data_IF_369492218612
#
_entry.id   IF_369492218612
#
_cell.length_a   1.000
_cell.length_b   1.000
_cell.length_c   1.000
_cell.angle_alpha   90.00
_cell.angle_beta   90.00
_cell.angle_gamma   90.00
#
_symmetry.space_group_name_H-M   'P 1'
#
loop_
_entity.id
_entity.type
_entity.pdbx_description
1 polymer ?
#
# COMPACT_ATOMS: atom_id res chain seq x y z
N UNK A 1 -27.77 32.02 -3.93
CA UNK A 1 -27.89 31.15 -3.13
C UNK A 1 -28.99 30.09 -3.18
N UNK A 2 -28.61 29.14 -3.71
CA UNK A 2 -29.36 28.03 -4.44
C UNK A 2 -29.62 27.03 -3.16
N UNK A 3 -30.44 26.68 -2.11
CA UNK A 3 -31.05 25.94 -1.69
C UNK A 3 -30.76 24.70 -1.78
N UNK A 4 -29.74 23.74 -2.15
CA UNK A 4 -29.79 22.43 -2.62
C UNK A 4 -30.35 21.70 -1.27
N UNK A 5 -31.28 21.29 -1.84
CA UNK A 5 -32.66 20.00 -1.16
C UNK A 5 -31.53 19.24 -1.06
N UNK A 6 -31.33 19.05 0.30
CA UNK A 6 -30.30 17.84 0.72
C UNK A 6 -31.56 16.71 1.48
N UNK A 7 -31.93 15.94 0.16
CA UNK A 7 -32.01 14.57 0.52
C UNK A 7 -31.48 13.74 1.19
N UNK A 8 -31.98 12.69 2.12
CA UNK A 8 -30.70 11.92 2.89
C UNK A 8 -31.68 10.95 2.17
N UNK A 9 -30.44 10.05 2.45
CA UNK A 9 -30.87 8.42 2.28
C UNK A 9 -31.47 7.40 3.57
N UNK A 10 -31.87 6.44 3.76
CA UNK A 10 -32.84 5.99 4.64
C UNK A 10 -31.68 5.89 6.39
N UNK A 11 -30.18 5.91 6.08
CA UNK A 11 -29.14 6.18 6.94
C UNK A 11 -28.89 7.81 7.32
N UNK A 12 -29.38 8.32 6.89
CA UNK A 12 -29.27 10.04 7.31
C UNK A 12 -28.22 10.52 6.55
N UNK A 13 -27.48 10.06 5.48
CA UNK A 13 -26.49 10.45 4.33
C UNK A 13 -27.19 11.32 3.82
N UNK A 14 -26.74 12.31 2.94
CA UNK A 14 -26.84 13.26 1.64
C UNK A 14 -27.21 12.30 0.61
N UNK A 15 -27.97 12.56 0.31
CA UNK A 15 -27.86 12.22 -1.65
C UNK A 15 -27.30 13.25 -2.43
N UNK A 16 -26.45 12.33 -3.07
CA UNK A 16 -25.45 13.53 -4.12
C UNK A 16 -26.66 13.12 -5.62
N UNK A 17 -27.62 13.89 -5.89
CA UNK A 17 -27.86 13.91 -7.19
C UNK A 17 -26.90 14.21 -8.21
N UNK A 18 -26.30 13.23 -8.62
CA UNK A 18 -25.37 13.18 -10.03
C UNK A 18 -26.64 13.17 -11.57
N UNK A 19 -26.32 14.23 -12.60
CA UNK A 19 -26.50 14.19 -13.73
C UNK A 19 -26.72 12.89 -14.13
N UNK A 20 -27.05 12.20 -14.98
CA UNK A 20 -26.99 11.01 -16.48
C UNK A 20 -25.72 10.82 -16.77
N UNK A 21 -25.62 11.83 -17.52
CA UNK A 21 -24.23 12.28 -18.11
C UNK A 21 -22.90 11.90 -17.06
N UNK A 22 -23.13 12.20 -16.00
CA UNK A 22 -21.87 12.46 -14.95
C UNK A 22 -21.55 10.94 -14.29
N UNK A 23 -23.15 9.93 -14.40
CA UNK A 23 -22.48 9.07 -13.76
C UNK A 23 -21.37 8.17 -14.09
N UNK A 24 -20.82 8.16 -15.25
CA UNK A 24 -19.73 7.15 -15.78
C UNK A 24 -18.86 7.77 -15.92
N UNK A 25 -18.63 9.35 -15.34
CA UNK A 25 -16.95 9.69 -15.07
C UNK A 25 -17.21 9.72 -13.62
N UNK A 26 -17.83 9.67 -12.95
CA UNK A 26 -17.85 9.56 -11.00
C UNK A 26 -17.38 8.23 -10.97
N UNK A 27 -18.06 7.01 -11.86
CA UNK A 27 -18.02 5.39 -11.79
C UNK A 27 -16.37 5.65 -11.82
N UNK A 28 -15.85 5.94 -12.55
CA UNK A 28 -14.23 5.51 -13.10
C UNK A 28 -13.54 6.11 -11.97
N UNK A 29 -13.79 7.34 -11.45
CA UNK A 29 -13.10 7.86 -10.41
C UNK A 29 -12.79 7.18 -9.49
N UNK A 30 -14.68 6.71 -8.65
CA UNK A 30 -14.51 6.32 -7.70
C UNK A 30 -13.87 4.59 -7.78
N UNK A 31 -13.88 4.04 -8.98
CA UNK A 31 -13.31 2.70 -9.89
C UNK A 31 -11.86 2.84 -9.41
N UNK A 32 -11.33 4.19 -9.37
CA UNK A 32 -9.50 4.25 -9.53
C UNK A 32 -9.62 4.60 -8.04
N UNK A 33 -9.94 5.37 -7.00
CA UNK A 33 -10.34 5.53 -5.84
C UNK A 33 -10.32 4.45 -4.54
N UNK A 34 -10.92 3.58 -5.28
CA UNK A 34 -11.10 2.44 -4.79
C UNK A 34 -10.02 1.19 -4.11
N UNK A 35 -10.03 0.93 -3.17
CA UNK A 35 -8.33 0.22 -2.77
C UNK A 35 -7.99 -0.77 -3.65
N UNK A 36 -8.35 -1.11 -4.59
CA UNK A 36 -8.30 -2.29 -5.21
C UNK A 36 -7.29 -1.89 -6.47
N UNK A 37 -7.12 -0.43 -6.57
CA UNK A 37 -6.26 0.42 -7.68
C UNK A 37 -6.34 -0.01 -9.17
N UNK A 38 -7.07 0.06 -9.82
CA UNK A 38 -7.37 -0.46 -11.22
C UNK A 38 -6.68 0.40 -11.93
N UNK A 39 -5.41 -0.52 -12.92
CA UNK A 39 -4.42 0.34 -13.60
C UNK A 39 -4.98 1.64 -14.54
N UNK A 40 -4.22 2.63 -14.27
CA UNK A 40 -4.60 3.77 -15.14
C UNK A 40 -4.93 3.93 -16.89
N UNK A 41 -4.49 3.00 -17.24
CA UNK A 41 -4.30 2.33 -19.00
C UNK A 41 -5.67 2.07 -19.62
N UNK A 42 -7.24 1.41 -19.02
CA UNK A 42 -7.93 0.84 -19.88
C UNK A 42 -8.88 1.67 -19.98
N UNK A 43 -8.87 3.21 -19.33
CA UNK A 43 -10.14 4.36 -19.56
C UNK A 43 -8.76 5.50 -18.94
N UNK A 44 -7.72 5.47 -19.73
CA UNK A 44 -6.71 7.27 -19.32
C UNK A 44 -7.74 8.32 -19.07
N UNK A 45 -8.13 8.58 -20.69
CA UNK A 45 -8.88 10.00 -21.27
C UNK A 45 -9.73 9.88 -20.59
N UNK A 46 -10.85 9.13 -20.22
CA UNK A 46 -12.16 9.01 -19.57
C UNK A 46 -12.09 9.56 -17.98
N UNK A 47 -10.81 9.07 -17.57
CA UNK A 47 -10.06 9.32 -16.18
C UNK A 47 -9.37 10.66 -15.56
N UNK A 48 -8.85 11.34 -16.60
CA UNK A 48 -8.12 12.29 -17.14
C UNK A 48 -9.61 13.65 -17.11
N UNK A 49 -10.28 13.45 -18.04
CA UNK A 49 -12.19 14.07 -17.65
C UNK A 49 -13.02 13.71 -16.55
N UNK A 50 -12.87 12.76 -16.02
CA UNK A 50 -13.50 12.86 -14.65
C UNK A 50 -12.74 13.62 -13.54
N UNK A 51 -11.29 13.36 -13.51
CA UNK A 51 -10.36 13.99 -12.58
C UNK A 51 -10.24 15.65 -12.65
N UNK A 52 -10.26 16.14 -13.85
CA UNK A 52 -10.61 17.41 -14.06
C UNK A 52 -11.55 18.18 -13.66
N UNK A 53 -12.91 17.18 -14.41
CA UNK A 53 -13.97 17.76 -14.18
C UNK A 53 -15.05 17.88 -12.39
N UNK A 54 -14.06 16.91 -11.63
CA UNK A 54 -14.63 17.25 -9.73
C UNK A 54 -13.41 17.87 -9.31
N UNK A 55 -12.33 18.22 -9.76
CA UNK A 55 -10.90 18.77 -9.55
C UNK A 55 -10.29 18.08 -8.47
N UNK A 56 -10.45 16.97 -8.74
CA UNK A 56 -9.26 15.81 -8.47
C UNK A 56 -8.18 15.89 -8.14
N UNK A 57 -7.33 16.79 -7.71
CA UNK A 57 -5.91 17.34 -7.61
C UNK A 57 -5.46 15.67 -7.61
N UNK A 58 -5.35 14.87 -6.49
CA UNK A 58 -4.61 13.88 -6.44
C UNK A 58 -4.73 12.99 -7.59
N UNK A 59 -5.89 12.71 -8.04
CA UNK A 59 -5.96 11.91 -9.51
C UNK A 59 -5.04 12.49 -10.56
N UNK A 60 -5.40 13.96 -10.86
CA UNK A 60 -4.23 14.37 -11.70
C UNK A 60 -2.79 14.66 -11.55
N UNK A 61 -2.46 13.93 -10.43
CA UNK A 61 -1.24 14.17 -10.27
C UNK A 61 -0.92 12.51 -10.86
N UNK A 62 -1.18 11.73 -10.21
CA UNK A 62 -1.01 10.40 -10.76
C UNK A 62 -0.98 9.97 -12.20
N UNK A 63 -2.41 10.25 -12.70
CA UNK A 63 -2.47 10.25 -14.08
C UNK A 63 -1.32 11.20 -14.58
N UNK A 64 -0.97 12.22 -14.34
CA UNK A 64 -0.10 12.80 -15.31
C UNK A 64 1.67 12.45 -14.77
N UNK A 65 1.41 11.96 -13.82
CA UNK A 65 2.90 11.22 -13.79
C UNK A 65 3.13 10.02 -14.48
N UNK A 66 1.75 9.31 -14.74
CA UNK A 66 1.52 8.15 -15.53
C UNK A 66 2.20 8.51 -17.48
N UNK A 67 1.38 9.83 -18.01
CA UNK A 67 1.28 10.30 -18.89
C UNK A 67 2.58 10.80 -18.96
N UNK A 68 3.33 11.09 -18.03
CA UNK A 68 5.21 10.99 -18.76
C UNK A 68 6.03 10.07 -18.56
N UNK A 69 5.26 9.04 -17.88
CA UNK A 69 6.09 7.54 -17.49
C UNK A 69 6.01 6.85 -19.43
N UNK A 70 4.64 6.75 -19.91
CA UNK A 70 4.06 5.80 -20.47
C UNK A 70 3.38 6.19 -21.40
N UNK A 71 2.91 7.28 -21.73
CA UNK A 71 2.50 8.12 -23.14
C UNK A 71 3.44 8.78 -23.73
N UNK A 72 4.37 9.84 -23.51
CA UNK A 72 5.05 10.85 -23.70
C UNK A 72 6.45 9.88 -24.40
N UNK A 73 7.26 8.88 -23.83
CA UNK A 73 8.10 8.40 -24.22
C UNK A 73 7.62 7.86 -25.68
N UNK A 74 6.59 7.58 -26.58
CA UNK A 74 6.14 7.49 -27.83
C UNK A 74 6.49 8.65 -28.76
N UNK A 75 6.39 9.66 -28.30
CA UNK A 75 5.99 10.98 -29.06
C UNK A 75 7.51 11.73 -29.31
N UNK A 76 7.89 11.92 -30.80
CA UNK A 76 9.19 12.49 -31.12
C UNK A 76 9.04 13.96 -30.99
N UNK A 77 8.64 14.69 -30.72
CA UNK A 77 8.62 16.24 -30.54
C UNK A 77 7.77 16.57 -29.64
N UNK A 78 8.29 17.41 -29.05
CA UNK A 78 7.86 18.45 -28.30
C UNK A 78 6.55 19.23 -28.03
N UNK A 79 6.29 19.43 -29.37
CA UNK A 79 4.85 19.62 -29.83
C UNK A 79 3.85 19.11 -29.52
N UNK A 80 3.93 18.01 -30.30
CA UNK A 80 2.93 16.47 -29.98
C UNK A 80 3.01 16.03 -28.61
N UNK A 81 3.93 16.27 -27.95
CA UNK A 81 3.34 15.86 -26.12
C UNK A 81 2.72 16.29 -25.54
N UNK A 82 2.94 18.38 -25.98
CA UNK A 82 1.99 19.27 -25.31
C UNK A 82 0.83 19.03 -26.04
N UNK A 83 0.55 18.95 -27.31
CA UNK A 83 -1.01 19.01 -28.00
C UNK A 83 -1.65 17.66 -27.52
N UNK A 84 -1.00 16.58 -27.30
CA UNK A 84 -1.38 15.10 -26.38
C UNK A 84 -2.45 15.71 -25.34
N UNK A 85 -1.48 15.94 -24.35
CA UNK A 85 -1.45 16.39 -23.27
C UNK A 85 -2.74 17.70 -22.75
N UNK A 86 -3.13 18.42 -24.16
CA UNK A 86 -4.23 19.15 -23.59
C UNK A 86 -5.10 18.92 -24.11
N UNK A 87 -5.31 17.49 -25.32
CA UNK A 87 -6.19 16.75 -25.57
C UNK A 87 -7.01 15.82 -24.60
N UNK A 88 -6.07 15.44 -23.64
CA UNK A 88 -6.29 14.68 -22.43
C UNK A 88 -6.17 15.44 -21.12
N UNK A 89 -6.69 16.99 -21.45
CA UNK A 89 -7.01 17.87 -20.46
C UNK A 89 -6.17 17.44 -19.08
N UNK A 90 -4.31 17.27 -19.20
CA UNK A 90 -3.75 17.67 -18.24
C UNK A 90 -2.96 18.75 -18.86
N UNK A 91 -2.96 19.97 -19.27
CA UNK A 91 -2.16 21.00 -19.42
C UNK A 91 -1.79 21.76 -18.63
N UNK A 92 -2.50 21.87 -17.52
CA UNK A 92 -1.83 22.27 -16.22
C UNK A 92 -0.98 21.42 -15.97
N UNK A 93 -0.80 20.50 -15.56
CA UNK A 93 -0.31 19.27 -14.75
C UNK A 93 0.98 18.92 -15.73
N UNK A 94 0.88 18.46 -16.59
CA UNK A 94 2.08 17.79 -17.58
C UNK A 94 2.96 18.68 -18.44
N UNK A 95 2.25 19.89 -18.87
CA UNK A 95 3.16 20.88 -19.55
C UNK A 95 4.10 21.34 -19.24
N UNK A 96 4.01 22.04 -17.50
CA UNK A 96 5.06 22.30 -17.10
C UNK A 96 6.19 22.15 -16.73
N UNK A 97 5.94 20.52 -16.56
CA UNK A 97 7.02 19.51 -16.79
C UNK A 97 7.76 19.04 -17.98
N UNK A 98 7.11 19.27 -19.24
CA UNK A 98 7.71 19.11 -20.45
C UNK A 98 8.82 20.44 -20.88
N UNK A 99 7.70 21.05 -20.42
CA UNK A 99 8.59 22.75 -20.61
C UNK A 99 9.87 22.49 -19.71
N UNK A 100 9.80 22.07 -18.33
CA UNK A 100 11.22 22.40 -17.78
C UNK A 100 12.19 21.67 -18.18
N UNK A 101 11.97 20.08 -18.21
CA UNK A 101 12.88 19.02 -18.93
C UNK A 101 13.36 19.55 -20.65
N UNK A 102 12.28 19.96 -20.95
CA UNK A 102 13.08 20.94 -22.79
C UNK A 102 14.08 22.09 -22.44
N UNK A 103 13.51 22.84 -21.61
CA UNK A 103 14.45 23.92 -21.47
C UNK A 103 15.90 23.29 -20.60
N UNK A 104 15.78 22.31 -19.60
CA UNK A 104 16.92 21.96 -19.01
C UNK A 104 17.50 21.00 -20.24
N UNK A 105 17.24 20.51 -21.34
CA UNK A 105 17.57 19.57 -22.18
C UNK A 105 18.43 20.30 -23.76
N UNK A 106 17.94 21.81 -23.60
CA UNK A 106 18.14 22.90 -24.32
C UNK A 106 17.15 22.33 -25.63
N UNK A 107 16.35 21.21 -25.81
CA UNK A 107 15.34 20.86 -26.96
C UNK A 107 14.37 22.28 -26.91
N UNK A 108 13.74 23.18 -25.90
CA UNK A 108 13.14 24.00 -26.45
C UNK A 108 14.33 25.54 -27.01
N UNK A 109 15.21 25.35 -26.79
CA UNK A 109 15.91 26.13 -27.51
C UNK A 109 16.20 26.21 -29.18
N UNK A 110 15.97 24.50 -29.57
CA UNK A 110 15.85 24.12 -30.98
C UNK A 110 14.61 24.52 -31.70
N UNK A 111 13.29 24.24 -30.42
CA UNK A 111 12.35 24.45 -30.89
C UNK A 111 12.05 26.03 -30.92
N UNK A 112 12.34 26.79 -30.59
CA UNK A 112 11.91 28.58 -30.70
C UNK A 112 13.42 29.03 -31.80
N UNK A 113 14.37 28.76 -32.07
CA UNK A 113 15.34 28.82 -33.22
C UNK A 113 14.72 28.27 -34.55
N UNK A 114 13.48 27.69 -34.64
CA UNK A 114 12.78 27.06 -36.01
C UNK A 114 11.70 28.70 -36.19
N UNK A 115 10.83 29.30 -35.08
CA UNK A 115 9.66 29.92 -35.18
C UNK A 115 10.36 31.59 -34.88
N UNK A 116 9.77 32.26 -35.72
CA UNK A 116 9.76 34.01 -35.08
C UNK A 116 9.85 34.48 -34.39
N UNK A 117 8.06 33.97 -33.57
CA UNK A 117 7.47 33.86 -31.91
C UNK A 117 7.45 32.98 -31.02
N UNK A 118 8.02 32.71 -30.32
CA UNK A 118 7.63 31.16 -29.34
C UNK A 118 6.49 30.97 -29.16
N UNK A 119 5.27 32.11 -29.11
CA UNK A 119 3.72 32.67 -29.26
C UNK A 119 3.18 31.67 -30.21
N UNK A 120 3.51 31.63 -30.95
CA UNK A 120 2.99 31.19 -32.38
C UNK A 120 2.64 29.64 -32.19
N UNK A 121 3.86 28.66 -31.55
CA UNK A 121 3.67 27.35 -31.03
C UNK A 121 2.34 26.58 -30.40
N UNK A 122 1.97 27.27 -29.54
CA UNK A 122 1.02 27.16 -29.17
C UNK A 122 -0.62 27.69 -29.02
N UNK A 123 -1.23 27.38 -28.57
CA UNK A 123 -2.17 28.03 -27.81
C UNK A 123 -2.08 29.33 -27.26
N UNK A 124 -2.75 30.72 -27.35
CA UNK A 124 -2.12 31.75 -26.25
C UNK A 124 -2.44 31.75 -24.98
N UNK A 125 -3.55 30.78 -24.46
CA UNK A 125 -3.85 30.72 -22.89
C UNK A 125 -2.57 29.51 -22.55
N UNK A 126 -2.27 28.37 -23.04
CA UNK A 126 -1.16 27.39 -22.76
C UNK A 126 0.28 27.98 -22.48
N UNK A 127 0.42 29.53 -23.54
CA UNK A 127 1.38 29.56 -23.57
C UNK A 127 1.64 30.47 -22.13
N UNK A 128 1.29 31.42 -22.33
CA UNK A 128 1.54 32.57 -20.86
C UNK A 128 1.05 31.45 -19.67
N UNK A 129 -0.32 30.80 -19.76
CA UNK A 129 -0.57 30.10 -18.45
C UNK A 129 0.71 29.13 -17.55
N UNK A 130 0.99 28.18 -18.72
CA UNK A 130 1.85 27.06 -18.33
C UNK A 130 3.57 27.46 -19.36
N UNK A 131 3.31 27.51 -20.15
CA UNK A 131 4.64 27.78 -21.08
C UNK A 131 6.20 28.40 -20.46
N UNK A 132 5.45 29.60 -20.55
CA UNK A 132 6.43 30.78 -20.26
C UNK A 132 6.61 31.11 -18.86
N UNK A 133 5.79 30.56 -17.69
CA UNK A 133 6.23 30.57 -16.06
C UNK A 133 7.05 28.90 -16.05
N UNK A 134 6.90 27.84 -16.85
CA UNK A 134 7.37 26.85 -16.61
C UNK A 134 9.06 27.34 -17.05
N UNK A 135 8.91 28.06 -18.18
CA UNK A 135 10.43 28.40 -19.41
C UNK A 135 10.97 29.00 -18.37
N UNK A 136 10.46 30.06 -17.15
CA UNK A 136 11.16 31.33 -16.24
C UNK A 136 11.56 30.22 -15.30
N UNK A 137 10.87 29.31 -14.59
CA UNK A 137 11.30 28.39 -13.68
C UNK A 137 12.27 27.55 -13.96
N UNK A 138 12.29 26.88 -15.19
CA UNK A 138 13.90 26.13 -15.00
C UNK A 138 14.94 26.46 -15.45
N UNK A 139 14.98 27.97 -15.60
CA UNK A 139 15.93 28.96 -15.62
C UNK A 139 16.77 28.92 -14.33
N UNK A 140 15.48 29.23 -13.28
CA UNK A 140 15.98 29.09 -11.67
C UNK A 140 16.16 28.04 -11.03
N UNK A 141 15.43 27.12 -10.58
CA UNK A 141 15.58 25.92 -10.06
C UNK A 141 16.61 24.94 -11.03
N UNK A 142 17.00 23.76 -9.97
CA UNK A 142 17.52 22.71 -10.10
C UNK A 142 16.76 21.29 -10.75
N UNK A 143 15.83 21.26 -9.75
CA UNK A 143 14.57 20.08 -10.62
C UNK A 143 13.37 20.72 -10.16
N UNK A 144 12.63 19.97 -11.31
CA UNK A 144 11.09 20.48 -10.86
C UNK A 144 10.52 19.57 -10.19
N UNK A 145 9.49 19.73 -9.12
CA UNK A 145 8.59 19.02 -8.35
C UNK A 145 7.08 19.10 -8.41
N UNK A 146 6.64 18.29 -8.68
CA UNK A 146 5.15 17.95 -8.20
C UNK A 146 4.80 18.18 -6.94
N UNK A 147 3.60 18.52 -6.93
CA UNK A 147 2.68 19.26 -5.16
C UNK A 147 2.40 18.23 -4.90
N UNK A 148 2.96 18.42 -3.62
CA UNK A 148 2.64 17.27 -2.60
C UNK A 148 1.35 16.87 -2.05
N UNK A 149 1.14 15.40 -1.81
CA UNK A 149 -0.58 15.34 -1.21
C UNK A 149 -1.04 16.50 -0.36
N UNK A 150 0.05 17.05 0.66
CA UNK A 150 0.04 17.60 1.70
C UNK A 150 -0.04 19.10 1.47
N UNK A 151 0.38 19.58 0.00
CA UNK A 151 0.17 20.76 -0.87
C UNK A 151 -1.09 20.83 -1.12
N UNK A 152 -1.61 19.89 -1.32
CA UNK A 152 -3.19 19.95 -2.53
C UNK A 152 -4.32 19.59 -1.18
N UNK A 153 -4.20 18.70 -0.10
CA UNK A 153 -5.27 18.59 0.85
C UNK A 153 -5.11 18.82 2.09
N UNK A 154 -4.96 20.21 2.37
CA UNK A 154 -4.78 20.97 3.94
C UNK A 154 -5.59 19.93 4.34
N UNK A 155 -4.72 19.81 6.37
CA UNK A 155 -5.77 19.17 7.08
C UNK A 155 -6.25 20.38 7.77
N UNK A 156 -7.13 20.01 8.73
CA UNK A 156 -8.24 20.82 9.15
C UNK A 156 -7.26 21.56 9.97
N UNK A 157 -7.13 22.90 10.48
CA UNK A 157 -6.10 23.17 11.64
C UNK A 157 -7.77 23.87 12.61
N UNK A 158 -8.68 24.82 11.89
CA UNK A 158 -9.95 24.74 12.82
C UNK A 158 -11.16 24.37 12.50
N UNK A 159 -12.14 24.26 14.03
CA UNK A 159 -13.12 24.24 13.89
C UNK A 159 -14.45 24.97 13.01
N UNK A 160 -13.92 25.71 12.53
CA UNK A 160 -14.93 27.21 11.67
C UNK A 160 -15.44 26.26 10.54
N UNK A 161 -14.78 25.42 9.96
CA UNK A 161 -15.92 24.35 8.78
C UNK A 161 -16.74 23.45 9.47
N UNK A 162 -17.84 23.33 8.72
CA UNK A 162 -18.88 22.24 9.07
C UNK A 162 -18.59 20.81 8.90
N UNK A 163 -18.20 20.42 8.55
CA UNK A 163 -17.26 19.53 8.04
C UNK A 163 -16.03 18.85 8.78
N UNK A 164 -15.29 19.69 9.65
CA UNK A 164 -14.41 19.57 10.54
C UNK A 164 -14.78 18.99 11.78
N UNK A 165 -14.12 17.82 12.29
CA UNK A 165 -14.94 17.19 13.30
C UNK A 165 -13.51 17.08 14.33
N UNK A 166 -14.32 16.61 15.80
CA UNK A 166 -12.96 16.76 16.70
C UNK A 166 -13.32 15.18 17.32
N UNK A 167 -11.76 14.94 16.85
CA UNK A 167 -11.14 13.52 17.51
C UNK A 167 -10.71 13.48 18.56
N UNK A 168 -11.43 12.72 19.49
CA UNK A 168 -10.96 12.98 21.32
C UNK A 168 -11.10 11.86 21.99
N UNK A 169 -9.51 11.78 22.61
CA UNK A 169 -9.16 10.79 23.68
C UNK A 169 -8.67 11.22 24.85
N UNK A 170 -8.74 10.62 26.06
CA UNK A 170 -8.32 11.27 26.94
C UNK A 170 -7.59 12.46 27.17
N UNK A 171 -8.65 13.12 26.98
CA UNK A 171 -8.12 15.00 26.59
C UNK A 171 -7.64 15.28 25.77
N UNK A 172 -7.17 14.28 24.99
CA UNK A 172 -6.05 14.64 23.78
C UNK A 172 -7.20 14.65 22.78
N UNK A 173 -6.69 16.11 21.89
CA UNK A 173 -8.18 16.43 20.65
C UNK A 173 -7.10 16.68 19.45
N UNK A 174 -7.43 15.93 18.41
CA UNK A 174 -7.44 16.04 17.27
C UNK A 174 -8.43 16.55 16.13
N UNK A 175 -8.25 17.47 15.19
CA UNK A 175 -9.32 17.97 14.04
C UNK A 175 -8.94 16.87 13.00
N UNK A 176 -9.92 16.76 12.19
CA UNK A 176 -10.40 15.83 11.27
C UNK A 176 -11.31 16.54 10.53
N UNK A 177 -11.01 16.28 8.57
CA UNK A 177 -12.65 16.40 8.05
C UNK A 177 -13.14 15.59 8.05
N UNK A 178 -15.06 15.05 8.24
CA UNK A 178 -15.81 14.63 8.82
C UNK A 178 -15.21 13.43 7.54
N UNK A 179 -15.39 13.71 6.13
CA UNK A 179 -15.90 13.26 5.12
C UNK A 179 -13.99 11.50 5.06
N UNK A 180 -13.07 12.59 5.09
CA UNK A 180 -11.82 11.59 5.34
C UNK A 180 -11.70 10.80 6.51
N UNK A 181 -12.44 10.75 7.44
CA UNK A 181 -12.25 9.84 8.92
C UNK A 181 -13.53 8.66 8.34
N UNK A 182 -14.69 9.04 7.50
CA UNK A 182 -15.64 8.12 6.90
C UNK A 182 -15.25 7.01 6.03
N UNK A 183 -14.40 7.28 5.04
CA UNK A 183 -13.41 6.90 3.71
C UNK A 183 -12.71 5.99 4.45
N UNK A 184 -11.97 5.82 5.29
CA UNK A 184 -11.45 4.92 7.00
C UNK A 184 -12.90 4.20 7.55
N UNK A 185 -13.76 4.21 7.42
CA UNK A 185 -14.50 3.30 7.92
C UNK A 185 -15.03 3.82 9.80
N UNK A 186 -16.12 4.93 10.30
CA UNK A 186 -16.30 5.36 11.34
C UNK A 186 -17.39 4.77 12.36
N UNK A 187 -17.84 3.29 12.31
CA UNK A 187 -18.50 2.82 12.50
C UNK A 187 -18.54 2.65 13.87
N UNK A 188 -17.57 1.91 14.21
CA UNK A 188 -17.63 2.56 15.91
C UNK A 188 -16.67 3.11 16.48
N UNK A 189 -16.74 4.32 15.97
CA UNK A 189 -16.22 5.65 16.81
C UNK A 189 -17.66 6.00 17.36
N UNK A 190 -17.61 6.07 18.98
CA UNK A 190 -18.42 6.54 19.74
C UNK A 190 -19.06 8.24 19.21
N UNK A 191 -19.49 8.81 19.24
CA UNK A 191 -20.50 10.31 18.87
C UNK A 191 -20.85 10.81 20.23
N UNK A 192 -20.60 12.26 20.32
CA UNK A 192 -21.07 12.96 21.12
C UNK A 192 -22.53 13.29 21.19
N UNK A 193 -23.21 13.17 22.30
CA UNK A 193 -24.72 13.36 22.75
C UNK A 193 -24.44 14.61 21.97
N UNK A 194 -24.46 15.45 22.05
CA UNK A 194 -24.25 16.93 21.56
C UNK A 194 -23.90 16.95 20.65
N UNK A 195 -24.95 17.11 19.08
CA UNK A 195 -24.42 17.07 18.14
C UNK A 195 -23.81 18.45 17.53
N UNK A 196 -23.62 19.21 18.44
CA UNK A 196 -22.80 20.85 18.03
C UNK A 196 -21.40 20.60 18.49
N UNK A 197 -21.09 19.63 19.22
CA UNK A 197 -19.89 19.32 19.98
C UNK A 197 -18.81 18.65 18.29
N UNK A 198 -19.74 18.22 17.79
CA UNK A 198 -19.11 17.42 16.41
C UNK A 198 -17.64 16.66 17.08
N UNK A 199 -17.85 15.59 17.99
CA UNK A 199 -16.32 14.79 18.75
C UNK A 199 -17.17 13.50 18.88
N UNK A 200 -15.96 12.88 18.26
CA UNK A 200 -15.86 11.21 17.82
C UNK A 200 -14.50 10.93 18.92
N UNK A 201 -14.71 9.41 19.31
CA UNK A 201 -14.21 8.66 20.15
C UNK A 201 -13.82 7.43 19.77
N UNK A 202 -12.87 7.49 19.06
CA UNK A 202 -12.52 6.32 18.67
C UNK A 202 -12.13 5.22 19.77
N UNK A 203 -12.14 3.69 19.68
CA UNK A 203 -11.95 3.18 20.97
C UNK A 203 -10.60 2.54 21.06
N UNK A 204 -10.01 2.80 22.28
CA UNK A 204 -8.35 2.24 22.94
C UNK A 204 -8.64 1.02 23.77
N UNK A 205 -8.35 0.06 23.20
CA UNK A 205 -8.58 -0.89 23.64
C UNK A 205 -7.22 -0.91 25.18
N UNK A 206 -7.14 -1.61 26.23
CA UNK A 206 -6.05 -1.74 27.25
C UNK A 206 -4.71 -2.12 26.80
N UNK A 207 -4.75 -3.24 25.67
CA UNK A 207 -3.91 -3.59 24.64
C UNK A 207 -2.54 -2.56 23.87
N UNK A 208 -3.79 -1.55 23.11
CA UNK A 208 -3.43 -0.69 22.43
C UNK A 208 -2.91 0.43 23.62
N UNK A 209 -3.43 0.71 24.89
CA UNK A 209 -2.76 1.68 26.14
C UNK A 209 -1.64 1.40 26.11
N UNK A 210 -1.55 0.13 26.63
CA UNK A 210 -0.06 -0.95 26.82
C UNK A 210 1.12 -0.92 26.08
N UNK A 211 0.88 -0.76 24.80
CA UNK A 211 1.61 -0.55 23.49
C UNK A 211 2.09 0.49 23.42
N UNK A 212 1.22 1.68 23.58
CA UNK A 212 1.75 3.21 23.10
C UNK A 212 2.35 3.62 24.39
N UNK A 213 1.91 3.28 26.26
CA UNK A 213 3.13 3.37 27.01
C UNK A 213 4.58 2.72 26.86
N UNK A 214 3.99 1.22 26.34
CA UNK A 214 5.39 0.28 26.83
C UNK A 214 6.49 1.41 25.40
N UNK A 215 6.39 2.05 24.62
CA UNK A 215 7.01 2.37 23.26
C UNK A 215 7.19 3.94 23.77
N UNK A 216 6.33 4.67 24.84
CA UNK A 216 6.45 5.93 25.11
C UNK A 216 6.18 6.81 24.20
N UNK A 217 4.67 5.69 23.15
CA UNK A 217 4.19 7.12 22.49
C UNK A 217 3.46 7.84 22.86
N UNK A 218 3.33 8.90 22.40
CA UNK A 218 2.76 9.99 22.49
C UNK A 218 1.37 9.95 22.12
N UNK A 219 0.18 10.13 22.75
CA UNK A 219 -1.58 9.86 21.85
C UNK A 219 -1.44 10.94 20.95
N UNK A 220 -1.08 12.89 21.20
CA UNK A 220 -1.32 13.14 20.17
C UNK A 220 -0.90 13.15 18.68
N UNK A 221 0.58 12.47 19.14
CA UNK A 221 1.59 12.06 18.08
C UNK A 221 0.74 10.74 17.55
N UNK A 222 0.48 9.74 17.72
CA UNK A 222 -0.23 8.53 17.24
C UNK A 222 -1.47 8.97 16.52
N UNK A 223 -2.36 9.71 17.22
CA UNK A 223 -3.35 10.17 16.38
C UNK A 223 -3.02 10.91 15.25
N UNK A 224 -1.84 11.82 15.40
CA UNK A 224 -1.52 12.57 13.97
C UNK A 224 -1.22 11.82 12.92
N UNK A 225 -0.36 10.48 12.80
CA UNK A 225 0.15 9.40 11.89
C UNK A 225 -1.11 8.58 11.67
N UNK A 226 -2.02 8.62 12.63
CA UNK A 226 -3.11 8.07 11.63
C UNK A 226 -3.83 8.98 11.27
N UNK A 227 -4.34 10.03 11.72
CA UNK A 227 -4.51 11.08 10.48
C UNK A 227 -3.49 11.55 8.86
N UNK A 228 -2.13 11.13 9.01
CA UNK A 228 -1.23 11.59 7.99
C UNK A 228 -1.52 10.00 6.83
N UNK A 229 -1.59 8.73 7.78
CA UNK A 229 -2.07 8.04 6.86
C UNK A 229 -3.36 7.85 6.12
N UNK A 230 -4.38 8.67 6.67
CA UNK A 230 -6.08 9.13 6.35
C UNK A 230 -5.94 9.76 5.54
N UNK A 231 -5.09 10.89 5.37
CA UNK A 231 -4.80 11.49 4.59
C UNK A 231 -4.30 11.86 3.41
N UNK A 232 -3.21 11.36 3.44
CA UNK A 232 -2.10 10.96 2.74
C UNK A 232 -1.74 9.86 2.39
N UNK A 233 -2.20 8.91 2.42
CA UNK A 233 -1.90 7.45 2.49
C UNK A 233 -0.05 7.41 2.89
N UNK A 234 0.64 8.26 3.73
CA UNK A 234 1.73 8.35 4.31
C UNK A 234 2.14 6.88 5.07
N UNK A 235 3.28 6.64 5.00
CA UNK A 235 3.28 5.59 5.63
C UNK A 235 3.70 6.07 7.15
N UNK A 236 2.90 5.12 8.35
CA UNK A 236 3.05 5.43 9.39
C UNK A 236 4.72 4.57 9.99
N UNK A 237 4.51 5.14 11.02
CA UNK A 237 6.12 5.13 12.27
C UNK A 237 6.44 4.03 12.38
N UNK A 238 7.06 3.31 12.57
CA UNK A 238 7.53 1.74 12.29
C UNK A 238 7.46 1.06 13.86
N UNK A 239 7.39 2.62 14.94
CA UNK A 239 7.36 2.25 16.54
C UNK A 239 5.29 1.96 16.76
N UNK A 240 4.69 2.82 15.87
CA UNK A 240 3.46 2.97 15.25
C UNK A 240 2.77 1.61 14.80
N UNK A 241 3.42 1.41 13.90
CA UNK A 241 2.64 0.20 13.22
C UNK A 241 1.70 -1.03 14.27
N UNK A 242 2.87 -1.30 15.49
CA UNK A 242 1.65 -2.80 15.99
C UNK A 242 0.56 -1.70 17.32
N UNK A 243 1.20 -0.81 17.28
CA UNK A 243 -0.52 -0.03 18.05
C UNK A 243 -1.68 0.36 17.14
N UNK A 244 -1.11 0.67 15.94
CA UNK A 244 -2.14 1.41 14.99
C UNK A 244 -2.93 0.06 14.81
N UNK A 245 -2.11 -1.04 14.03
CA UNK A 245 -2.75 -2.36 14.00
C UNK A 245 -3.71 -2.74 15.08
N UNK A 246 -3.50 -2.71 16.49
CA UNK A 246 -4.63 -3.00 17.33
C UNK A 246 -5.62 -2.33 16.92
N UNK A 247 -5.54 -0.95 17.03
CA UNK A 247 -6.70 -0.05 16.97
C UNK A 247 -7.33 0.07 15.66
N UNK A 248 -6.61 -0.51 14.57
CA UNK A 248 -7.24 -0.39 13.76
C UNK A 248 -8.59 -1.72 13.56
N UNK A 249 -7.87 -2.82 14.47
CA UNK A 249 -8.86 -3.70 14.66
C UNK A 249 -9.93 -3.63 15.67
N UNK A 250 -10.02 -3.06 16.75
CA UNK A 250 -10.81 -2.02 17.75
C UNK A 250 -11.91 -1.57 16.81
N UNK A 251 -11.24 -0.70 16.04
CA UNK A 251 -12.60 0.13 15.61
C UNK A 251 -12.72 0.02 14.02
N UNK A 252 -12.68 -1.93 13.56
CA UNK A 252 -13.27 -2.09 12.50
C UNK A 252 -12.51 -1.17 11.05
N UNK A 253 -11.66 -0.69 11.27
CA UNK A 253 -10.32 0.18 10.37
C UNK A 253 -9.94 -1.09 9.47
N UNK A 254 -10.53 -1.91 8.52
CA UNK A 254 -10.24 -3.25 7.83
C UNK A 254 -9.19 -2.86 7.05
N UNK A 255 -8.89 -1.32 6.10
CA UNK A 255 -7.62 -1.03 5.31
C UNK A 255 -7.02 -0.38 6.13
N UNK A 256 -6.84 0.49 7.43
CA UNK A 256 -5.65 0.42 7.66
C UNK A 256 -4.94 -1.15 8.30
N UNK A 257 -5.98 -1.79 8.62
CA UNK A 257 -5.61 -2.99 9.94
C UNK A 257 -4.83 -3.92 8.47
N UNK A 258 -5.43 -4.13 7.06
CA UNK A 258 -4.12 -4.70 6.05
C UNK A 258 -3.27 -4.16 5.61
N UNK A 259 -3.00 -2.37 5.42
CA UNK A 259 -1.35 -2.21 5.47
C UNK A 259 -0.55 -2.32 6.90
N UNK A 260 -1.36 -1.89 7.66
CA UNK A 260 -0.07 -2.45 9.03
C UNK A 260 -0.01 -3.65 8.71
N UNK A 261 -0.82 -4.58 8.74
CA UNK A 261 -0.21 -6.33 8.31
C UNK A 261 0.76 -5.88 7.18
N UNK A 262 0.17 -5.63 5.63
CA UNK A 262 1.24 -5.61 4.98
C UNK A 262 2.58 -4.92 5.37
N UNK A 263 2.97 -3.83 6.25
CA UNK A 263 3.67 -3.43 6.64
C UNK A 263 4.79 -4.25 7.80
N UNK A 264 4.08 -5.10 8.86
CA UNK A 264 4.66 -6.23 9.51
C UNK A 264 4.97 -7.31 8.92
N UNK A 265 4.54 -7.57 7.39
CA UNK A 265 4.80 -8.91 6.44
C UNK A 265 6.01 -8.33 5.81
N UNK A 266 6.29 -7.07 5.61
CA UNK A 266 7.96 -6.46 5.27
C UNK A 266 8.89 -6.43 5.69
N UNK A 267 9.03 -7.20 7.18
CA UNK A 267 10.16 -7.02 8.46
C UNK A 267 10.40 -8.72 8.37
N UNK A 268 11.27 -9.00 8.24
CA UNK A 268 11.87 -10.47 8.34
C UNK A 268 11.91 -10.43 9.57
N UNK A 269 11.23 -11.83 10.12
CA UNK A 269 11.50 -12.44 11.54
C UNK A 269 12.90 -13.34 11.89
N UNK A 270 13.87 -12.10 12.08
CA UNK A 270 15.64 -12.63 11.73
C UNK A 270 15.70 -13.18 13.23
N UNK A 271 14.89 -13.22 14.13
CA UNK A 271 14.91 -14.04 15.72
C UNK A 271 13.00 -14.33 15.90
N UNK A 272 13.61 -15.53 16.64
CA UNK A 272 12.52 -16.68 17.19
C UNK A 272 11.63 -15.88 18.13
N UNK A 273 11.88 -14.72 18.65
CA UNK A 273 10.95 -13.90 19.53
C UNK A 273 10.01 -12.46 18.43
N UNK A 274 10.60 -12.74 17.16
CA UNK A 274 9.96 -11.58 16.41
C UNK A 274 9.07 -12.72 15.80
N UNK A 275 9.23 -14.05 15.60
CA UNK A 275 8.43 -14.88 14.27
C UNK A 275 6.97 -15.12 15.56
N UNK A 276 7.66 -15.38 16.96
CA UNK A 276 6.68 -15.80 18.31
C UNK A 276 5.46 -14.58 18.10
N UNK A 277 5.99 -13.16 17.83
CA UNK A 277 5.24 -11.98 17.56
C UNK A 277 4.53 -12.16 16.99
N UNK A 278 4.91 -12.12 14.90
CA UNK A 278 4.19 -12.73 14.54
C UNK A 278 3.24 -13.28 14.43
N UNK A 279 3.48 -14.39 14.96
CA UNK A 279 2.12 -15.49 15.40
C UNK A 279 1.66 -15.08 16.22
N UNK A 280 1.53 -14.93 17.34
CA UNK A 280 0.66 -14.17 18.64
C UNK A 280 -0.30 -12.57 17.78
N UNK A 281 0.42 -11.85 17.24
CA UNK A 281 -0.37 -11.20 16.43
C UNK A 281 -1.35 -11.32 15.19
N UNK A 282 -1.00 -12.25 14.81
CA UNK A 282 -1.90 -13.19 13.49
C UNK A 282 -2.87 -13.71 14.16
N UNK A 283 -2.98 -14.21 15.25
CA UNK A 283 -3.47 -15.49 15.92
C UNK A 283 -4.48 -14.38 16.53
N UNK A 284 -4.35 -13.70 17.30
CA UNK A 284 -5.22 -12.19 18.11
C UNK A 284 -6.11 -11.28 17.33
N UNK A 285 -5.60 -11.03 16.32
CA UNK A 285 -6.50 -10.21 15.49
C UNK A 285 -6.59 -10.77 14.52
N UNK A 286 -6.77 -11.89 13.93
CA UNK A 286 -7.45 -12.67 12.91
C UNK A 286 -6.57 -12.19 11.57
N UNK A 287 -5.19 -12.12 11.83
CA UNK A 287 -4.32 -11.85 10.16
C UNK A 287 -3.96 -12.61 9.32
N UNK A 288 -4.94 -13.52 8.36
CA UNK A 288 -4.28 -14.27 7.88
C UNK A 288 -3.56 -14.35 6.85
N UNK A 289 -2.81 -12.38 6.04
CA UNK A 289 -1.50 -12.76 5.27
C UNK A 289 -0.52 -12.70 5.96
N UNK A 290 -0.38 -12.29 7.58
CA UNK A 290 0.62 -12.56 7.80
C UNK A 290 0.62 -13.66 8.80
N UNK A 291 -0.10 -14.35 8.64
CA UNK A 291 -0.12 -16.18 9.44
C UNK A 291 0.42 -16.93 8.53
N UNK A 292 0.39 -16.66 7.37
CA UNK A 292 0.58 -17.27 5.76
C UNK A 292 2.02 -17.23 5.78
N UNK A 293 2.08 -16.06 5.39
CA UNK A 293 3.67 -15.66 5.47
C UNK A 293 4.72 -16.13 6.44
N UNK A 294 4.42 -15.60 7.74
CA UNK A 294 5.27 -16.48 9.02
C UNK A 294 5.63 -17.65 8.99
N UNK A 295 4.08 -18.49 8.13
CA UNK A 295 4.23 -20.34 8.10
C UNK A 295 5.27 -20.46 6.56
N UNK A 296 4.64 -19.65 5.87
CA UNK A 296 5.98 -20.07 4.66
C UNK A 296 7.64 -19.85 4.69
N UNK A 297 7.57 -18.61 5.85
CA UNK A 297 9.36 -18.40 6.15
C UNK A 297 9.88 -18.96 6.92
N UNK A 298 8.82 -19.56 8.07
CA UNK A 298 9.25 -20.47 9.30
C UNK A 298 9.58 -22.41 8.30
N UNK A 299 9.40 -22.35 7.02
CA UNK A 299 9.74 -23.36 6.27
C UNK A 299 10.78 -23.64 5.70
N UNK A 300 10.89 -22.23 4.64
CA UNK A 300 11.96 -21.81 4.32
C UNK A 300 13.51 -21.32 5.00
N UNK A 301 14.06 -19.56 4.48
CA UNK A 301 14.81 -19.51 4.65
C UNK A 301 15.19 -19.34 6.48
N UNK A 302 13.75 -19.24 7.23
CA UNK A 302 14.04 -19.11 8.55
C UNK A 302 13.75 -20.31 9.67
N UNK A 303 14.13 -21.32 8.81
CA UNK A 303 14.05 -22.74 9.65
C UNK A 303 14.87 -22.91 10.52
N UNK A 304 16.09 -22.34 10.65
CA UNK A 304 16.81 -22.38 11.79
C UNK A 304 15.65 -21.77 13.35
N UNK A 305 15.68 -20.41 12.89
CA UNK A 305 14.63 -19.66 13.66
C UNK A 305 13.34 -19.99 14.21
N UNK A 306 12.80 -21.07 13.19
CA UNK A 306 11.42 -21.94 13.45
C UNK A 306 11.97 -22.62 14.28
N UNK A 307 12.67 -23.40 14.40
CA UNK A 307 13.45 -24.65 15.38
C UNK A 307 13.61 -24.18 16.81
N UNK A 308 14.17 -23.40 16.48
CA UNK A 308 14.46 -22.20 17.97
C UNK A 308 13.52 -21.89 18.54
N UNK A 309 12.11 -21.27 18.18
CA UNK A 309 11.00 -20.90 18.66
C UNK A 309 10.37 -21.96 19.31
N UNK A 310 10.31 -23.39 18.65
CA UNK A 310 9.90 -24.39 19.37
C UNK A 310 10.45 -25.09 20.31
N UNK A 311 11.50 -24.75 20.61
CA UNK A 311 12.63 -25.25 21.77
C UNK A 311 12.44 -24.24 22.84
N UNK A 312 12.10 -22.98 22.68
CA UNK A 312 11.69 -22.19 23.89
C UNK A 312 11.03 -22.50 24.72
N UNK A 313 11.37 -22.36 25.84
CA UNK A 313 10.42 -22.51 27.14
C UNK A 313 8.97 -21.87 27.25
N UNK A 314 8.20 -22.18 27.50
CA UNK A 314 7.16 -21.94 27.42
C UNK A 314 6.22 -21.08 26.05
N UNK A 315 6.63 -21.27 25.09
CA UNK A 315 5.98 -20.89 24.04
C UNK A 315 4.42 -22.10 23.80
N UNK A 316 4.37 -22.73 24.28
CA UNK A 316 3.02 -23.48 24.31
C UNK A 316 2.37 -22.87 24.87
N UNK A 317 2.51 -22.05 25.95
CA UNK A 317 1.55 -21.26 26.90
C UNK A 317 1.30 -19.80 25.96
N UNK A 318 2.06 -19.43 25.03
CA UNK A 318 2.05 -17.87 24.58
C UNK A 318 1.52 -18.24 23.24
N UNK A 319 1.35 -19.33 22.05
CA UNK A 319 1.16 -19.37 21.20
C UNK A 319 -0.39 -20.25 21.11
N UNK A 320 -1.39 -19.60 20.41
CA UNK A 320 -2.79 -20.66 20.74
C UNK A 320 -2.27 -21.80 19.80
N UNK A 321 -3.15 -23.10 20.21
CA UNK A 321 -2.87 -24.48 19.89
C UNK A 321 -3.32 -24.75 18.48
N UNK A 322 -4.19 -24.15 17.26
CA UNK A 322 -4.45 -23.94 16.15
C UNK A 322 -3.19 -23.45 15.29
N UNK A 323 -2.20 -22.44 16.04
CA UNK A 323 -1.16 -21.82 15.44
C UNK A 323 0.08 -22.61 15.76
N UNK A 324 0.12 -23.57 16.84
CA UNK A 324 1.18 -24.35 17.29
C UNK A 324 1.12 -25.77 15.87
N UNK A 325 -0.28 -26.17 15.99
CA UNK A 325 -0.46 -27.29 15.05
C UNK A 325 -0.01 -27.26 13.11
N UNK A 326 -0.48 -25.78 13.14
CA UNK A 326 -0.26 -25.13 11.82
C UNK A 326 1.33 -25.23 11.86
N UNK A 327 2.27 -24.84 12.56
CA UNK A 327 3.54 -24.31 12.33
C UNK A 327 4.21 -26.49 12.72
N UNK A 328 4.06 -26.67 13.42
CA UNK A 328 4.77 -28.07 13.62
C UNK A 328 4.31 -29.02 11.80
N UNK A 329 2.94 -28.92 11.93
CA UNK A 329 2.72 -29.51 10.35
C UNK A 329 3.60 -28.87 9.42
N UNK A 330 3.56 -27.78 9.34
CA UNK A 330 4.62 -27.35 8.02
C UNK A 330 6.04 -27.49 8.54
N UNK A 331 6.20 -27.39 9.43
CA UNK A 331 8.35 -27.70 9.59
C UNK A 331 8.65 -29.63 9.61
N UNK A 332 7.26 -30.01 9.74
CA UNK A 332 7.47 -31.69 9.27
C UNK A 332 7.71 -32.10 7.86
N UNK A 333 6.72 -31.05 7.41
CA UNK A 333 5.87 -31.63 6.20
C UNK A 333 6.63 -30.88 4.67
N UNK A 334 7.80 -30.01 4.84
CA UNK A 334 8.44 -29.99 4.30
C UNK A 334 8.34 -29.12 2.87
N UNK A 335 7.07 -28.80 2.65
CA UNK A 335 6.44 -28.65 1.12
C UNK A 335 7.31 -27.47 0.88
N UNK A 336 7.53 -26.29 1.23
CA UNK A 336 8.39 -24.78 0.75
C UNK A 336 9.50 -25.62 0.63
N UNK A 337 10.51 -26.62 0.60
CA UNK A 337 11.76 -27.34 0.04
C UNK A 337 10.98 -27.91 -1.79
N UNK A 338 10.10 -28.49 -1.93
CA UNK A 338 10.10 -29.19 -3.08
C UNK A 338 9.87 -27.91 -4.12
N UNK A 339 9.49 -26.72 -3.63
CA UNK A 339 9.68 -26.04 -4.79
C UNK A 339 10.18 -25.30 -4.52
N UNK A 340 11.56 -24.51 -4.56
CA UNK A 340 12.79 -23.68 -4.24
C UNK A 340 12.45 -22.42 -4.47
N UNK A 341 11.33 -22.09 -5.87
CA UNK A 341 11.12 -21.23 -6.16
C UNK A 341 9.94 -20.36 -5.32
N UNK A 342 9.27 -21.13 -4.76
CA UNK A 342 8.28 -20.79 -3.52
C UNK A 342 9.23 -19.83 -2.16
N UNK A 343 10.02 -20.88 -2.00
CA UNK A 343 10.66 -20.50 -0.93
C UNK A 343 11.41 -19.28 -1.06
N UNK A 344 12.31 -18.84 -2.72
CA UNK A 344 12.79 -17.94 -2.65
C UNK A 344 11.94 -16.34 -3.68
N UNK A 345 10.67 -16.80 -3.19
CA UNK A 345 9.66 -15.64 -3.89
C UNK A 345 10.16 -14.88 -2.19
N UNK A 346 10.84 -13.91 -2.41
CA UNK A 346 10.84 -12.69 -1.38
C UNK A 346 9.37 -12.36 -1.74
N UNK A 347 8.15 -12.32 -0.59
CA UNK A 347 6.95 -11.68 -0.52
C UNK A 347 7.03 -9.86 -1.15
N UNK A 348 7.90 -9.49 -2.16
CA UNK A 348 8.36 -8.44 -2.50
C UNK A 348 6.98 -7.72 -3.20
N UNK A 349 5.48 -7.55 -2.69
CA UNK A 349 4.70 -6.98 -3.16
C UNK A 349 3.74 -7.18 -4.32
N UNK A 350 3.73 -8.77 -4.65
CA UNK A 350 2.48 -9.27 -5.58
C UNK A 350 1.76 -10.51 -4.64
N UNK A 351 1.45 -11.00 -3.35
CA UNK A 351 0.35 -11.93 -3.04
C UNK A 351 -0.73 -11.72 -2.61
N UNK A 352 -1.28 -10.63 -3.29
CA UNK A 352 -3.25 -10.88 -3.83
C UNK A 352 -2.86 -11.67 -4.82
N UNK A 353 -3.46 -12.95 -4.55
CA UNK A 353 -3.81 -13.86 -5.42
C UNK A 353 -4.80 -13.08 -6.18
N UNK A 354 -4.15 -12.54 -7.28
CA UNK A 354 -4.94 -12.26 -8.11
C UNK A 354 -4.94 -13.62 -9.29
N UNK A 355 -6.07 -14.11 -9.93
CA UNK A 355 -5.83 -15.18 -11.10
C UNK A 355 -4.95 -14.03 -12.27
N UNK A 356 -4.49 -14.26 -12.35
CA UNK A 356 -3.63 -13.81 -14.23
C UNK A 356 -4.35 -14.01 -14.55
N UNK A 357 -5.28 -13.57 -15.45
CA UNK A 357 -6.15 -13.61 -17.28
C UNK A 357 -4.74 -13.00 -17.36
N UNK A 358 -4.13 -13.48 -18.57
CA UNK A 358 -2.61 -12.79 -19.43
C UNK A 358 -2.23 -11.56 -19.34
N UNK A 359 -1.10 -10.75 -19.20
CA UNK A 359 -0.55 -9.93 -20.10
C UNK A 359 0.65 -10.73 -21.16
N UNK A 360 0.28 -10.67 -22.18
CA UNK A 360 1.08 -10.93 -23.17
C UNK A 360 2.35 -9.88 -22.94
N UNK A 361 3.67 -10.86 -23.12
CA UNK A 361 4.33 -9.73 -23.84
C UNK A 361 4.54 -9.97 -25.14
N UNK A 362 5.35 -8.73 -25.92
CA UNK A 362 5.47 -8.93 -27.15
C UNK A 362 6.50 -9.99 -27.55
N UNK A 363 6.47 -10.78 -28.57
CA UNK A 363 7.53 -11.40 -29.07
C UNK A 363 8.70 -11.06 -29.60
N UNK A 364 9.62 -10.71 -29.09
CA UNK A 364 10.85 -10.33 -30.12
C UNK A 364 11.44 -11.90 -29.96
N UNK A 365 11.74 -11.92 -31.23
CA UNK A 365 12.26 -13.34 -31.92
C UNK A 365 13.72 -13.60 -31.34
N UNK A 366 14.52 -13.58 -30.61
CA UNK A 366 15.95 -14.07 -30.61
C UNK A 366 16.09 -15.32 -30.96
N UNK A 367 16.86 -15.17 -32.91
CA UNK A 367 16.96 -16.43 -32.98
C UNK A 367 18.42 -16.60 -32.34
N UNK A 368 18.05 -18.04 -31.93
CA UNK A 368 19.88 -18.62 -31.11
C UNK A 368 20.05 -18.91 -32.89
N UNK A 369 21.45 -18.71 -32.74
CA UNK A 369 22.38 -19.00 -33.48
C UNK A 369 23.43 -20.77 -32.61
N UNK A 370 22.73 -22.22 -33.70
CA UNK A 370 23.50 -23.22 -33.25
C UNK A 370 24.79 -23.16 -32.62
N UNK A 371 25.61 -23.92 -31.30
CA UNK A 371 26.60 -24.60 -31.64
C UNK A 371 26.95 -25.62 -31.96
N UNK A 372 27.39 -25.97 -32.84
CA UNK A 372 28.32 -26.97 -33.04
C UNK A 372 29.15 -27.76 -32.71
N UNK A 373 28.67 -29.30 -32.48
CA UNK A 373 29.48 -30.47 -31.54
C UNK A 373 30.69 -30.55 -31.80
N UNK A 374 31.54 -30.72 -31.35
CA UNK A 374 32.79 -30.99 -30.92
C UNK A 374 32.94 -32.17 -29.65
N UNK A 375 32.95 -33.16 -30.43
CA UNK A 375 33.30 -34.69 -29.16
C UNK A 375 35.00 -34.59 -28.76
N UNK A 376 35.08 -34.82 -27.39
CA UNK A 376 36.43 -35.53 -26.74
C UNK A 376 36.21 -36.46 -25.17
N UNK A 377 35.84 -37.62 -25.52
CA UNK A 377 35.91 -38.81 -24.36
C UNK A 377 37.08 -38.70 -23.69
N UNK A 378 37.08 -38.68 -22.68
CA UNK A 378 37.90 -39.65 -21.68
C UNK A 378 38.01 -39.97 -20.34
N UNK A 379 37.95 -41.18 -19.74
CA UNK A 379 37.69 -42.08 -18.83
C UNK A 379 38.02 -42.20 -17.60
N UNK A 380 37.15 -42.36 -16.46
CA UNK A 380 37.44 -43.28 -15.09
C UNK A 380 38.42 -42.31 -14.06
N UNK A 381 38.16 -42.52 -12.86
CA UNK A 381 37.62 -43.72 -11.58
C UNK A 381 36.82 -43.19 -10.59
N UNK A 382 36.05 -43.94 -9.88
CA UNK A 382 34.76 -43.78 -9.03
C UNK A 382 35.79 -44.12 -7.87
N UNK A 383 35.01 -43.66 -6.83
CA UNK A 383 35.59 -43.71 -4.97
C UNK A 383 34.26 -43.44 -5.20
N UNK A 384 33.46 -44.14 -3.64
CA UNK A 384 32.29 -44.08 -2.86
C UNK A 384 32.64 -43.21 -1.46
N UNK A 385 31.49 -42.97 -0.69
CA UNK A 385 31.04 -43.04 0.45
C UNK A 385 31.02 -41.49 0.89
N UNK A 386 29.98 -41.37 1.62
CA UNK A 386 29.73 -40.98 2.92
C UNK A 386 30.04 -39.11 3.04
N UNK A 387 29.06 -38.38 3.84
CA UNK A 387 29.12 -36.85 4.31
C UNK A 387 27.62 -37.08 5.11
N UNK A 388 27.64 -37.83 5.96
CA UNK A 388 26.24 -37.54 6.98
C UNK A 388 26.11 -35.87 7.60
N UNK A 389 25.09 -35.20 7.87
CA UNK A 389 24.62 -34.34 8.99
C UNK A 389 23.21 -34.27 8.96
N UNK A 390 23.02 -35.04 9.99
CA UNK A 390 22.07 -35.14 11.20
C UNK A 390 20.36 -34.16 10.95
N UNK A 391 19.98 -34.84 10.69
CA UNK A 391 18.60 -34.35 11.00
C UNK A 391 18.01 -34.95 12.33
N UNK A 392 18.55 -34.39 13.66
CA UNK A 392 17.52 -34.88 14.56
C UNK A 392 17.09 -33.99 15.20
N UNK A 393 15.56 -34.39 14.28
CA UNK A 393 14.43 -33.61 14.72
C UNK A 393 14.36 -34.18 16.16
N UNK A 394 14.14 -33.55 17.19
CA UNK A 394 13.75 -34.26 18.94
C UNK A 394 12.26 -34.87 18.73
N UNK A 395 12.35 -35.92 18.19
CA UNK A 395 10.95 -37.12 18.44
C UNK A 395 10.35 -36.89 19.48
N UNK A 396 11.22 -36.86 20.92
CA UNK A 396 11.07 -36.62 22.51
C UNK A 396 10.05 -35.86 22.46
N UNK A 397 10.14 -34.63 21.66
CA UNK A 397 9.23 -33.50 21.85
C UNK A 397 7.46 -33.75 21.57
N UNK A 398 7.53 -34.49 19.88
CA UNK A 398 6.25 -35.21 19.55
C UNK A 398 5.69 -36.19 20.16
N UNK A 399 6.52 -36.65 21.07
CA UNK A 399 6.14 -37.69 22.27
C UNK A 399 5.63 -37.19 23.57
N UNK A 400 6.16 -36.39 24.02
CA UNK A 400 5.91 -35.40 25.26
C UNK A 400 4.33 -35.03 25.14
N UNK A 401 4.18 -34.02 23.61
CA UNK A 401 2.96 -33.89 23.23
C UNK A 401 1.88 -34.62 23.36
N UNK A 402 2.12 -35.72 22.81
CA UNK A 402 0.95 -36.47 22.84
C UNK A 402 0.93 -37.35 24.55
N UNK A 403 2.12 -37.56 24.88
CA UNK A 403 1.48 -38.29 26.34
C UNK A 403 1.33 -36.79 27.69
N UNK A 404 1.75 -36.15 27.59
CA UNK A 404 1.02 -34.32 28.19
C UNK A 404 -0.15 -34.42 28.21
N UNK A 405 -0.78 -34.77 27.15
CA UNK A 405 -2.37 -34.62 26.86
C UNK A 405 -3.00 -35.70 26.90
N UNK A 406 -2.58 -37.00 26.97
CA UNK A 406 -3.45 -38.37 27.15
C UNK A 406 -3.65 -38.40 28.76
N UNK A 407 -2.95 -37.80 29.70
CA UNK A 407 -3.00 -37.69 31.07
C UNK A 407 -4.38 -37.14 31.67
N UNK A 408 -5.15 -35.85 30.94
CA UNK A 408 -5.80 -35.38 31.59
C UNK A 408 -7.61 -35.56 30.71
N UNK A 409 -7.69 -36.79 30.09
CA UNK A 409 -8.88 -36.95 29.50
C UNK A 409 -8.98 -38.60 29.96
N UNK A 410 -9.44 -38.69 31.55
CA UNK A 410 -9.64 -40.11 31.68
C UNK A 410 -9.88 -40.22 33.23
N UNK A 411 -11.63 -40.28 32.92
CA UNK A 411 -12.46 -40.77 34.31
C UNK A 411 -12.38 -40.16 35.69
N UNK A 412 -13.56 -39.32 35.48
CA UNK A 412 -13.82 -39.43 37.58
C UNK A 412 -14.82 -40.15 36.56
N UNK A 413 -15.86 -41.21 37.26
CA UNK A 413 -17.02 -41.95 36.83
C UNK A 413 -18.47 -40.89 36.80
#
# INVERSE_FOLDING_TARGET
MIKQSTEFDAYGNPIIHLPAEDRPLVTELLVYLEPNIRPIHPRFVKLCHAAKKYASHTVLIDVAKYFLQHCSPYMSSLTQRVTEAIHCNLGEEVVPKFMFDAVKNKEWSKVISQVSEPSTLFPEDVYNDFVAPACIQAQKKRNFEFPTKEQLILRARTASDPNVVKLTYSGVTVLAHKGMLQAQSMAKFGTSADLEAREYYPIFSVATREYLQKLHINLKHFLNEFLDFAYYGKGVCNKCIKPMLIFAHDNELNFLKAKMEEAIMGEPPITSTMLKEHFVLASKYNLENLMRLSLLRSEGHYLSVAQALINMTGVVNELSLPTMRKLVHRLCSGWSLVDRKMAERNATRKTCRRLFVGRERPMERFIDPTPTQEVTQTNTVGVGFVGNNNRKINVSFLFLFISHYKVTTGDER
#
